data_IF_491067079366
#
_entry.id   IF_491067079366
#
_cell.length_a   1.000
_cell.length_b   1.000
_cell.length_c   1.000
_cell.angle_alpha   90.00
_cell.angle_beta   90.00
_cell.angle_gamma   90.00
#
_symmetry.space_group_name_H-M   'P 1'
#
loop_
_entity.id
_entity.type
_entity.pdbx_description
1 polymer ?
#
# COMPACT_ATOMS: atom_id res chain seq x y z
N UNK A 1 -29.83 -17.22 13.63
CA UNK A 1 -29.32 -18.64 13.66
C UNK A 1 -28.73 -18.69 12.49
N UNK A 2 -27.91 -18.57 12.03
CA UNK A 2 -27.11 -18.77 10.53
C UNK A 2 -25.96 -19.04 11.24
N UNK A 3 -25.39 -19.98 10.25
CA UNK A 3 -23.87 -21.09 10.63
C UNK A 3 -23.27 -20.39 9.66
N UNK A 4 -22.22 -19.93 10.45
CA UNK A 4 -20.89 -19.63 9.45
C UNK A 4 -20.27 -21.39 9.04
N UNK A 5 -19.95 -21.63 8.02
CA UNK A 5 -19.49 -22.61 7.47
C UNK A 5 -18.09 -21.85 7.45
N UNK A 6 -17.01 -22.66 8.70
CA UNK A 6 -15.53 -22.14 7.73
C UNK A 6 -15.31 -23.52 7.16
N UNK A 7 -15.38 -22.83 5.48
CA UNK A 7 -14.47 -24.04 4.70
C UNK A 7 -13.32 -23.55 4.57
N UNK A 8 -12.80 -25.00 4.79
CA UNK A 8 -11.23 -24.76 4.96
C UNK A 8 -9.96 -24.83 3.50
N UNK A 9 -9.96 -23.13 3.33
CA UNK A 9 -9.40 -22.94 2.00
C UNK A 9 -8.41 -24.25 1.60
N UNK A 10 -8.29 -24.37 0.23
CA UNK A 10 -6.90 -25.23 0.04
C UNK A 10 -6.00 -24.72 -0.44
N UNK A 11 -4.76 -24.81 0.05
CA UNK A 11 -3.43 -24.13 -0.29
C UNK A 11 -3.11 -24.64 -1.65
N UNK A 12 -2.82 -23.87 -2.60
CA UNK A 12 -2.44 -24.81 -4.49
C UNK A 12 -1.05 -24.66 -4.34
N UNK A 13 -0.61 -25.61 -3.80
CA UNK A 13 0.85 -25.63 -3.77
C UNK A 13 1.21 -26.10 -5.47
N UNK A 14 1.37 -24.80 -6.25
CA UNK A 14 1.70 -25.18 -7.80
C UNK A 14 3.44 -25.31 -8.03
N UNK A 15 3.65 -26.99 -7.06
CA UNK A 15 4.46 -27.03 -8.10
C UNK A 15 4.94 -28.40 -9.19
N UNK A 16 5.28 -27.21 -10.45
CA UNK A 16 5.88 -28.36 -12.03
C UNK A 16 6.43 -26.90 -12.53
N UNK A 17 6.97 -25.92 -11.69
CA UNK A 17 7.81 -25.81 -12.72
C UNK A 17 9.31 -26.16 -12.47
N UNK A 18 9.92 -26.54 -13.63
CA UNK A 18 11.06 -27.46 -13.67
C UNK A 18 12.66 -26.15 -13.97
N UNK A 19 12.52 -25.51 -12.91
CA UNK A 19 13.44 -24.49 -12.79
C UNK A 19 13.75 -24.12 -11.02
N UNK A 20 13.80 -24.98 -10.21
CA UNK A 20 14.17 -24.40 -9.14
C UNK A 20 15.25 -23.74 -8.58
N UNK A 21 14.79 -22.05 -8.53
CA UNK A 21 15.81 -21.06 -8.02
C UNK A 21 15.10 -21.02 -6.64
N UNK A 22 15.85 -21.11 -5.69
CA UNK A 22 15.24 -21.52 -4.29
C UNK A 22 14.60 -19.87 -3.61
N UNK A 23 13.64 -20.06 -2.89
CA UNK A 23 12.49 -19.15 -2.85
C UNK A 23 12.61 -18.99 -1.02
N UNK A 24 13.25 -19.92 -0.73
CA UNK A 24 13.47 -20.07 1.07
C UNK A 24 14.44 -19.46 1.29
N UNK A 25 15.60 -18.64 0.59
CA UNK A 25 16.67 -17.71 1.41
C UNK A 25 15.78 -16.63 1.67
N UNK A 26 15.04 -16.18 0.96
CA UNK A 26 14.44 -14.46 0.71
C UNK A 26 13.15 -14.58 2.30
N UNK A 27 12.45 -15.76 2.41
CA UNK A 27 11.14 -15.13 3.30
C UNK A 27 11.23 -16.19 4.61
N UNK A 28 11.50 -15.39 5.62
CA UNK A 28 11.15 -16.20 6.53
C UNK A 28 9.88 -16.58 7.27
N UNK A 29 8.92 -16.28 6.71
CA UNK A 29 7.42 -16.87 6.83
C UNK A 29 7.16 -17.27 5.12
N UNK A 30 5.14 -16.81 4.94
CA UNK A 30 4.64 -17.64 3.61
C UNK A 30 5.16 -16.38 2.80
N UNK A 31 4.91 -17.02 1.55
CA UNK A 31 4.84 -15.87 0.29
C UNK A 31 3.63 -15.85 -0.06
N UNK A 32 3.72 -14.77 0.03
CA UNK A 32 2.30 -14.02 -0.70
C UNK A 32 1.96 -13.56 -2.18
N UNK A 33 3.06 -13.08 -2.96
CA UNK A 33 3.20 -12.90 -3.77
C UNK A 33 4.82 -13.16 -4.79
N UNK A 34 4.99 -13.87 -5.75
CA UNK A 34 6.15 -13.89 -6.67
C UNK A 34 6.16 -13.51 -7.98
N UNK A 35 7.14 -13.07 -8.64
CA UNK A 35 7.48 -12.75 -10.41
C UNK A 35 8.73 -12.77 -10.29
N UNK A 36 8.86 -13.40 -11.90
CA UNK A 36 10.36 -12.51 -12.29
C UNK A 36 9.90 -11.73 -13.15
N UNK A 37 11.06 -10.63 -13.26
CA UNK A 37 11.14 -9.23 -14.46
C UNK A 37 11.97 -9.85 -15.14
N UNK A 38 12.53 -8.91 -16.42
CA UNK A 38 13.65 -9.05 -16.93
C UNK A 38 14.00 -10.11 -18.06
N UNK A 39 15.00 -10.25 -18.63
CA UNK A 39 15.59 -11.38 -19.49
C UNK A 39 16.05 -13.02 -18.70
N UNK A 40 15.72 -13.79 -19.14
CA UNK A 40 15.94 -15.03 -18.21
C UNK A 40 17.11 -15.67 -17.91
N UNK A 41 18.13 -14.90 -18.32
CA UNK A 41 19.62 -15.07 -17.75
C UNK A 41 20.07 -14.28 -16.56
N UNK A 42 19.25 -13.19 -16.60
CA UNK A 42 19.77 -12.06 -15.32
C UNK A 42 18.21 -11.78 -14.40
N UNK A 43 16.99 -12.70 -14.77
CA UNK A 43 15.91 -12.59 -13.94
C UNK A 43 15.82 -11.96 -12.37
N UNK A 44 15.78 -10.90 -12.46
CA UNK A 44 15.21 -10.51 -11.55
C UNK A 44 13.80 -10.92 -10.46
N UNK A 45 13.82 -11.23 -9.29
CA UNK A 45 12.70 -11.77 -8.90
C UNK A 45 11.98 -10.73 -7.53
N UNK A 46 11.14 -10.79 -7.58
CA UNK A 46 10.06 -9.79 -6.53
C UNK A 46 9.31 -11.52 -6.10
N UNK A 47 9.56 -10.98 -4.29
CA UNK A 47 8.91 -11.69 -3.60
C UNK A 47 8.53 -11.14 -2.48
N UNK A 48 6.57 -10.85 -2.32
CA UNK A 48 6.19 -10.25 -0.88
C UNK A 48 5.95 -11.96 -0.16
N UNK A 49 6.93 -11.41 1.20
CA UNK A 49 6.64 -12.33 2.60
C UNK A 49 5.71 -11.88 3.12
N UNK A 50 5.38 -12.84 4.15
CA UNK A 50 4.08 -12.24 5.10
C UNK A 50 4.72 -12.84 6.31
N UNK A 51 5.04 -12.47 7.70
CA UNK A 51 5.49 -12.94 8.97
C UNK A 51 4.66 -12.32 10.06
N UNK A 52 3.63 -12.86 10.61
CA UNK A 52 2.95 -12.13 11.89
C UNK A 52 1.95 -10.86 11.58
N UNK A 53 1.10 -10.77 10.41
CA UNK A 53 1.14 -9.31 10.01
C UNK A 53 1.93 -8.61 9.48
N UNK A 54 3.08 -8.50 9.39
CA UNK A 54 3.98 -7.74 8.97
C UNK A 54 4.50 -8.14 7.22
N UNK A 55 4.48 -7.24 6.42
CA UNK A 55 4.76 -7.77 4.99
C UNK A 55 6.29 -7.61 4.77
N UNK A 56 6.85 -8.22 3.73
CA UNK A 56 8.15 -7.54 3.05
C UNK A 56 8.27 -7.89 1.34
N UNK A 57 8.36 -6.81 1.10
CA UNK A 57 8.64 -6.65 -0.65
C UNK A 57 10.23 -7.02 -1.06
N UNK A 58 10.73 -8.50 -1.32
CA UNK A 58 12.23 -8.69 -1.26
C UNK A 58 12.42 -8.28 -3.48
N UNK A 59 13.19 -7.17 -3.73
CA UNK A 59 13.88 -8.22 -5.30
C UNK A 59 15.20 -8.67 -4.81
N UNK A 60 15.80 -9.78 -5.45
CA UNK A 60 16.69 -10.57 -5.60
C UNK A 60 16.98 -11.57 -7.12
N UNK A 61 18.26 -11.42 -7.38
CA UNK A 61 18.95 -12.51 -8.39
C UNK A 61 17.61 -13.88 -7.74
N UNK A 62 17.16 -14.03 -9.22
CA UNK A 62 16.65 -15.69 -9.41
C UNK A 62 17.76 -16.44 -9.16
N UNK A 63 18.68 -16.52 -10.00
CA UNK A 63 19.45 -17.89 -9.80
C UNK A 63 20.40 -17.67 -8.92
N UNK A 64 20.56 -16.64 -7.93
CA UNK A 64 21.38 -16.83 -6.27
C UNK A 64 20.67 -16.70 -5.59
N UNK A 65 19.63 -15.74 -5.41
CA UNK A 65 18.71 -15.46 -4.11
C UNK A 65 19.96 -13.93 -3.99
N UNK A 66 19.96 -13.93 -4.29
CA UNK A 66 21.00 -12.64 -3.86
C UNK A 66 20.09 -11.47 -3.83
N UNK A 67 19.90 -10.61 -2.81
CA UNK A 67 19.25 -9.08 -2.10
C UNK A 67 19.41 -7.90 -3.35
N UNK A 68 18.85 -7.59 -4.13
CA UNK A 68 19.35 -6.22 -5.20
C UNK A 68 19.60 -5.33 -4.19
N UNK A 69 19.04 -5.12 -3.03
CA UNK A 69 18.78 -3.89 -2.03
C UNK A 69 18.88 -4.43 -0.40
N UNK A 70 19.71 -4.10 0.64
CA UNK A 70 20.10 -3.86 1.51
C UNK A 70 19.09 -4.35 2.58
N UNK A 71 17.68 -3.78 2.39
CA UNK A 71 16.64 -3.32 3.00
C UNK A 71 15.87 -3.76 2.31
N UNK A 72 15.01 -5.02 2.66
CA UNK A 72 12.91 -5.43 2.09
C UNK A 72 12.48 -4.28 2.40
N UNK A 73 11.79 -3.87 1.39
CA UNK A 73 10.57 -3.17 1.58
C UNK A 73 9.73 -3.39 2.29
N UNK A 74 9.33 -2.72 3.43
CA UNK A 74 8.00 -3.06 4.51
C UNK A 74 6.75 -2.56 4.44
N UNK A 75 5.88 -3.43 4.99
CA UNK A 75 4.66 -3.19 5.02
C UNK A 75 3.99 -3.81 6.24
N UNK A 76 2.95 -3.20 6.69
CA UNK A 76 2.20 -3.99 7.83
C UNK A 76 1.06 -4.27 7.87
N UNK A 77 0.50 -4.88 7.98
CA UNK A 77 -1.27 -5.21 8.27
C UNK A 77 -1.66 -4.25 9.18
N UNK A 78 -1.18 -3.14 9.67
CA UNK A 78 -1.82 -2.27 10.73
C UNK A 78 -1.63 -1.01 10.23
N UNK A 79 -0.87 -1.10 9.09
CA UNK A 79 -0.64 0.56 9.01
C UNK A 79 -0.44 0.81 7.24
N UNK A 80 -0.40 -0.33 6.44
CA UNK A 80 -0.21 -0.10 5.20
C UNK A 80 -1.18 -0.35 4.12
N UNK A 81 -1.54 0.50 3.43
CA UNK A 81 -2.46 0.52 2.27
C UNK A 81 -2.49 -1.05 1.75
N UNK A 82 -3.34 -1.16 1.27
CA UNK A 82 -4.02 -2.25 0.92
C UNK A 82 -5.67 -2.12 0.10
N UNK A 83 -5.74 -2.56 -1.26
CA UNK A 83 -7.45 -2.43 -1.99
C UNK A 83 -7.58 -3.89 -2.76
N UNK A 84 -8.47 -3.89 -2.09
CA UNK A 84 -9.12 -5.21 -2.80
C UNK A 84 -10.40 -5.07 -3.51
N UNK A 85 -10.46 -5.11 -4.37
CA UNK A 85 -12.06 -5.02 -5.25
C UNK A 85 -12.77 -6.32 -6.13
N UNK A 86 -13.63 -7.28 -6.19
CA UNK A 86 -13.89 -7.67 -6.72
C UNK A 86 -14.93 -7.59 -8.03
N UNK A 87 -15.22 -8.59 -8.54
CA UNK A 87 -15.92 -8.25 -10.45
C UNK A 87 -15.45 -9.34 -10.95
N UNK A 88 -15.66 -9.15 -12.50
CA UNK A 88 -15.13 -9.87 -13.92
C UNK A 88 -13.44 -9.90 -12.88
N UNK A 89 -12.62 -9.27 -12.44
CA UNK A 89 -11.59 -9.57 -12.00
C UNK A 89 -11.33 -9.08 -10.92
N UNK A 90 -10.54 -9.88 -9.99
CA UNK A 90 -10.00 -9.81 -8.61
C UNK A 90 -8.74 -8.86 -8.97
N UNK A 91 -8.84 -7.45 -7.72
CA UNK A 91 -7.86 -6.87 -8.19
C UNK A 91 -7.31 -6.30 -6.50
N UNK A 92 -6.03 -6.57 -6.74
CA UNK A 92 -5.11 -6.15 -4.90
C UNK A 92 -3.92 -5.42 -5.91
N UNK A 93 -3.69 -4.25 -4.65
CA UNK A 93 -2.71 -3.60 -4.43
C UNK A 93 -2.57 -3.12 -3.30
N UNK A 94 -0.86 -3.14 -2.97
CA UNK A 94 -0.46 -3.45 -1.78
C UNK A 94 1.09 -2.41 -1.75
N UNK A 95 0.26 -1.32 -0.52
CA UNK A 95 1.94 -0.19 -0.31
C UNK A 95 2.77 -1.38 0.59
N UNK A 96 3.91 -0.54 -0.18
CA UNK A 96 5.13 -0.78 0.74
C UNK A 96 5.83 0.41 0.65
N UNK A 97 6.84 1.09 1.67
CA UNK A 97 7.70 1.99 1.86
C UNK A 97 9.20 1.32 1.57
N UNK A 98 10.19 2.17 0.44
CA UNK A 98 11.29 2.00 0.20
C UNK A 98 12.34 3.37 1.30
N UNK A 99 12.75 2.47 2.34
CA UNK A 99 13.51 3.25 2.99
C UNK A 99 14.77 3.78 2.61
N UNK A 100 15.53 3.40 1.89
CA UNK A 100 16.51 4.21 1.41
C UNK A 100 16.16 5.08 0.35
N UNK A 101 15.36 4.89 -0.59
CA UNK A 101 14.47 5.53 -1.43
C UNK A 101 13.94 6.98 -0.75
N UNK A 102 13.34 6.74 0.21
CA UNK A 102 12.04 7.70 0.92
C UNK A 102 11.07 8.08 -0.08
N UNK A 103 10.58 6.45 -0.78
CA UNK A 103 9.93 6.44 -1.68
C UNK A 103 8.75 5.58 -1.15
N UNK A 104 7.10 5.72 -1.91
CA UNK A 104 6.54 4.73 -1.53
C UNK A 104 6.68 3.49 -3.13
N UNK A 105 6.50 2.50 -2.69
CA UNK A 105 6.26 1.65 -3.99
C UNK A 105 4.82 0.83 -3.79
N UNK A 106 4.49 0.41 -4.85
CA UNK A 106 3.04 -0.15 -4.59
C UNK A 106 3.21 -1.27 -6.09
N UNK A 107 2.78 -2.60 -4.93
CA UNK A 107 2.35 -3.87 -6.20
C UNK A 107 1.02 -3.90 -6.06
N UNK A 108 0.99 -3.71 -7.70
CA UNK A 108 -0.63 -4.25 -8.60
C UNK A 108 -0.75 -5.66 -8.80
N UNK A 109 -1.89 -5.98 -8.60
CA UNK A 109 -2.12 -7.33 -8.84
C UNK A 109 -3.58 -7.75 -9.44
N UNK A 110 -3.26 -8.26 -10.34
CA UNK A 110 -4.70 -8.67 -11.20
C UNK A 110 -4.86 -9.96 -11.20
N UNK A 111 -6.05 -10.75 -10.50
CA UNK A 111 -6.32 -12.03 -10.71
C UNK A 111 -7.36 -12.49 -11.14
N UNK A 112 -7.68 -13.66 -12.09
CA UNK A 112 -8.53 -14.24 -12.18
C UNK A 112 -9.84 -14.87 -11.47
N UNK A 113 -10.91 -14.05 -11.74
CA UNK A 113 -11.56 -14.53 -10.36
C UNK A 113 -12.86 -14.94 -10.35
N UNK A 114 -13.19 -16.03 -9.58
CA UNK A 114 -14.22 -16.82 -9.86
C UNK A 114 -15.18 -16.29 -9.06
N UNK A 115 -16.58 -15.47 -9.32
CA UNK A 115 -17.70 -14.91 -8.42
C UNK A 115 -18.62 -15.66 -7.67
N UNK A 116 -18.47 -17.12 -8.04
CA UNK A 116 -19.87 -18.25 -7.65
C UNK A 116 -18.60 -18.82 -6.84
N UNK A 117 -17.72 -19.33 -6.79
CA UNK A 117 -16.66 -20.07 -6.00
C UNK A 117 -16.07 -19.07 -4.96
N UNK A 118 -15.97 -17.75 -5.05
CA UNK A 118 -15.61 -17.11 -4.07
C UNK A 118 -13.74 -17.03 -4.05
N UNK A 119 -13.11 -17.29 -5.04
CA UNK A 119 -11.45 -17.60 -5.15
C UNK A 119 -11.05 -17.76 -6.67
N UNK A 120 -9.95 -17.41 -6.68
CA UNK A 120 -8.90 -17.33 -7.86
C UNK A 120 -9.27 -18.66 -8.83
N UNK A 121 -9.45 -18.57 -10.16
CA UNK A 121 -9.14 -19.03 -10.95
C UNK A 121 -7.63 -19.42 -11.15
N UNK A 122 -7.45 -20.89 -11.28
CA UNK A 122 -5.98 -21.46 -11.17
C UNK A 122 -6.10 -21.56 -12.60
N UNK A 123 -4.66 -21.19 -12.81
CA UNK A 123 -3.98 -21.42 -14.26
C UNK A 123 -4.20 -20.67 -15.49
N UNK A 124 -4.84 -19.47 -15.50
CA UNK A 124 -5.19 -18.64 -16.12
C UNK A 124 -4.06 -17.65 -15.20
N UNK A 125 -4.19 -16.67 -16.52
CA UNK A 125 -2.94 -15.70 -16.66
C UNK A 125 -2.80 -14.45 -15.59
N UNK A 126 -2.23 -14.13 -15.01
CA UNK A 126 -2.24 -13.53 -13.80
C UNK A 126 -1.20 -12.14 -14.22
N UNK A 127 -1.72 -11.45 -14.11
CA UNK A 127 -0.79 -9.32 -14.18
C UNK A 127 -0.37 -9.35 -12.64
N UNK A 128 1.10 -8.73 -12.83
CA UNK A 128 1.60 -8.29 -11.41
C UNK A 128 2.74 -7.11 -12.03
N UNK A 129 2.62 -5.72 -10.95
CA UNK A 129 3.78 -4.75 -11.55
C UNK A 129 3.73 -4.32 -10.44
N UNK A 130 5.16 -3.61 -10.58
CA UNK A 130 5.48 -2.62 -9.01
C UNK A 130 5.40 -1.12 -10.02
N UNK A 131 4.49 0.02 -8.91
CA UNK A 131 4.42 1.17 -9.46
C UNK A 131 5.68 2.20 -8.31
N UNK A 132 6.37 2.86 -8.74
CA UNK A 132 7.09 3.84 -7.84
C UNK A 132 7.13 5.05 -8.45
N UNK A 133 6.77 6.33 -7.38
CA UNK A 133 6.63 7.83 -7.87
C UNK A 133 8.01 8.12 -7.84
N UNK A 134 8.50 8.37 -9.05
CA UNK A 134 9.61 9.10 -9.39
C UNK A 134 8.89 10.45 -9.56
N UNK A 135 9.69 10.39 -8.25
CA UNK A 135 8.91 12.42 -8.13
C UNK A 135 8.62 13.77 -9.27
N UNK A 136 9.19 12.88 -10.05
CA UNK A 136 9.98 14.49 -11.74
C UNK A 136 8.66 13.45 -12.68
N UNK A 137 7.64 13.22 -12.69
CA UNK A 137 6.29 13.04 -13.48
C UNK A 137 7.12 11.73 -14.83
N UNK A 138 7.21 10.73 -14.90
CA UNK A 138 7.14 9.48 -14.71
C UNK A 138 7.22 8.46 -13.50
N UNK A 139 6.13 7.46 -13.89
CA UNK A 139 5.31 6.76 -12.76
C UNK A 139 6.27 5.30 -13.74
N UNK A 140 7.29 5.04 -13.10
CA UNK A 140 8.04 3.49 -13.51
C UNK A 140 7.14 2.62 -13.27
N UNK A 141 6.73 1.68 -14.48
CA UNK A 141 6.13 0.20 -14.34
C UNK A 141 7.30 -0.93 -13.79
N UNK A 142 7.27 -1.69 -13.15
CA UNK A 142 8.48 -3.19 -13.06
C UNK A 142 7.07 -4.00 -13.41
N UNK A 143 7.48 -4.71 -14.84
CA UNK A 143 6.06 -5.73 -15.28
C UNK A 143 6.44 -6.74 -14.73
N UNK A 144 5.65 -8.13 -14.35
CA UNK A 144 6.31 -9.22 -14.21
C UNK A 144 5.26 -10.08 -15.45
N UNK A 145 6.99 -11.31 -15.90
CA UNK A 145 6.31 -12.25 -16.58
C UNK A 145 5.22 -13.06 -16.14
N UNK A 146 4.26 -12.92 -17.13
CA UNK A 146 2.95 -13.48 -16.42
C UNK A 146 2.94 -14.84 -16.23
N UNK A 147 4.20 -15.63 -17.05
CA UNK A 147 4.24 -17.52 -16.70
C UNK A 147 4.76 -17.84 -15.06
N UNK A 148 5.79 -16.54 -14.51
CA UNK A 148 6.22 -16.79 -13.81
C UNK A 148 5.59 -16.06 -11.98
N UNK A 149 4.10 -15.82 -12.27
CA UNK A 149 3.37 -14.80 -11.27
C UNK A 149 2.84 -16.45 -10.26
N UNK A 150 3.32 -15.93 -9.29
CA UNK A 150 2.91 -16.99 -8.14
C UNK A 150 2.02 -15.84 -6.83
N UNK A 151 0.67 -16.31 -6.45
CA UNK A 151 -0.38 -14.99 -5.70
C UNK A 151 -1.28 -16.46 -4.59
N UNK A 152 -1.04 -16.12 -3.52
CA UNK A 152 -1.51 -16.89 -2.37
C UNK A 152 -1.86 -15.75 -1.63
N UNK A 153 -3.37 -14.60 -1.98
CA UNK A 153 -3.89 -14.20 -1.03
C UNK A 153 -4.21 -14.21 0.31
N UNK A 154 -4.77 -15.47 0.34
CA UNK A 154 -5.60 -15.74 1.12
C UNK A 154 -5.16 -15.46 3.03
N UNK A 155 -3.89 -15.25 3.21
CA UNK A 155 -3.58 -14.88 4.56
C UNK A 155 -3.96 -13.21 4.85
N UNK A 156 -4.58 -12.50 3.60
CA UNK A 156 -4.65 -10.85 3.77
C UNK A 156 -6.35 -10.43 4.05
N UNK A 157 -7.09 -11.50 3.76
CA UNK A 157 -8.38 -11.43 4.48
C UNK A 157 -8.67 -11.36 5.77
N UNK A 158 -7.70 -11.86 7.12
CA UNK A 158 -7.90 -11.54 8.41
C UNK A 158 -7.55 -10.06 8.81
N UNK A 159 -6.33 -9.93 8.02
CA UNK A 159 -6.51 -8.12 8.12
C UNK A 159 -7.47 -7.04 7.44
N UNK A 160 -8.30 -8.09 6.09
CA UNK A 160 -9.47 -6.53 5.47
C UNK A 160 -10.57 -7.00 7.07
N UNK A 161 -11.02 -7.97 7.50
CA UNK A 161 -12.01 -8.18 7.91
C UNK A 161 -12.23 -6.84 9.26
N UNK A 162 -11.11 -6.50 9.87
CA UNK A 162 -10.97 -5.63 11.10
C UNK A 162 -10.88 -4.35 10.42
N UNK A 163 -11.43 -4.33 9.22
CA UNK A 163 -10.85 -2.33 8.39
C UNK A 163 -11.84 -2.30 7.75
N UNK A 164 -12.65 -1.16 7.56
CA UNK A 164 -13.35 -0.77 6.59
C UNK A 164 -13.42 -0.75 5.15
N UNK A 165 -13.73 -0.30 4.24
CA UNK A 165 -13.22 -0.15 2.44
C UNK A 165 -12.25 0.72 2.71
N UNK A 166 -10.82 0.38 2.67
CA UNK A 166 -9.73 1.15 2.42
C UNK A 166 -9.97 1.43 1.54
N UNK A 167 -9.40 3.19 1.82
CA UNK A 167 -9.30 3.83 1.34
C UNK A 167 -7.55 4.22 0.98
N UNK A 168 -6.81 5.12 -0.34
CA UNK A 168 -5.39 5.08 0.46
C UNK A 168 -5.32 5.81 1.61
N UNK A 169 -4.31 4.83 1.96
CA UNK A 169 -3.75 5.69 3.33
C UNK A 169 -1.76 5.51 3.73
N UNK A 170 -1.27 6.48 3.85
CA UNK A 170 -0.10 7.00 4.18
C UNK A 170 0.06 7.17 5.43
N UNK A 171 -0.41 7.10 6.53
CA UNK A 171 -0.44 7.80 7.73
C UNK A 171 -0.10 5.69 8.56
N UNK A 172 0.37 5.72 9.21
CA UNK A 172 1.01 4.86 10.91
C UNK A 172 0.05 4.94 11.67
N UNK A 173 -0.76 6.18 11.57
CA UNK A 173 -1.65 6.30 13.00
C UNK A 173 -3.09 5.81 12.38
N UNK A 174 -3.67 5.77 13.60
CA UNK A 174 -4.94 5.34 13.20
C UNK A 174 -5.70 6.53 13.13
N UNK A 175 -6.41 7.21 12.08
CA UNK A 175 -6.90 8.69 12.05
C UNK A 175 -8.39 9.00 12.28
N UNK A 176 -8.79 9.47 13.45
CA UNK A 176 -10.11 9.53 14.09
C UNK A 176 -10.95 11.26 13.52
N UNK A 177 -11.74 10.99 12.41
CA UNK A 177 -11.78 12.28 12.66
C UNK A 177 -12.72 13.26 13.22
N UNK A 178 -12.39 14.27 13.88
CA UNK A 178 -12.47 15.28 15.14
C UNK A 178 -13.48 16.52 14.51
N UNK A 179 -14.77 16.91 15.38
CA UNK A 179 -15.79 17.88 14.69
C UNK A 179 -15.43 19.09 14.88
N UNK A 180 -14.40 19.67 15.81
CA UNK A 180 -13.68 20.73 16.14
C UNK A 180 -12.77 20.54 15.11
N UNK A 181 -12.31 19.44 14.47
CA UNK A 181 -10.71 19.97 13.38
C UNK A 181 -11.05 19.60 11.87
N UNK A 182 -12.39 18.60 11.38
CA UNK A 182 -12.44 18.79 10.28
C UNK A 182 -12.67 20.40 9.57
N UNK A 183 -12.81 20.37 8.25
CA UNK A 183 -13.23 21.31 7.84
C UNK A 183 -11.44 21.26 6.24
N UNK A 184 -11.66 22.54 5.52
CA UNK A 184 -10.42 22.45 4.92
C UNK A 184 -9.46 23.59 5.26
N UNK A 185 -8.13 23.40 5.51
CA UNK A 185 -6.83 24.29 5.04
C UNK A 185 -6.42 24.26 3.65
N UNK A 186 -6.09 25.35 3.89
CA UNK A 186 -4.78 26.10 2.36
C UNK A 186 -3.25 25.91 3.13
N UNK A 187 -2.33 25.45 2.26
CA UNK A 187 -0.77 25.60 2.75
C UNK A 187 -0.43 26.67 2.11
N UNK A 188 0.21 27.07 3.54
CA UNK A 188 0.75 28.56 3.33
C UNK A 188 1.81 28.40 2.48
N UNK A 189 2.66 29.61 2.72
CA UNK A 189 3.72 30.06 2.20
C UNK A 189 4.94 28.80 3.18
N UNK A 190 5.68 27.97 2.52
CA UNK A 190 6.63 26.78 3.39
C UNK A 190 8.22 28.28 3.06
N UNK A 191 9.26 27.94 4.16
CA UNK A 191 10.38 28.35 3.82
C UNK A 191 11.19 28.15 2.64
N UNK A 192 11.92 29.31 2.24
CA UNK A 192 12.59 29.58 1.06
C UNK A 192 13.61 28.48 0.91
N UNK A 193 13.70 27.78 -0.20
CA UNK A 193 14.79 26.76 -0.58
C UNK A 193 14.14 25.53 0.02
N UNK A 194 12.74 25.20 0.55
CA UNK A 194 11.77 24.13 0.48
C UNK A 194 10.93 23.50 -0.79
N UNK A 195 11.22 22.09 -0.77
CA UNK A 195 10.68 21.91 -1.88
C UNK A 195 8.85 21.79 -2.01
N UNK A 196 8.50 22.09 -0.74
CA UNK A 196 6.92 21.96 -0.14
C UNK A 196 6.97 21.74 1.29
N UNK A 197 5.36 21.63 1.54
CA UNK A 197 5.36 20.82 3.22
C UNK A 197 5.28 19.27 2.96
N UNK A 198 5.74 19.22 4.29
CA UNK A 198 6.19 17.23 4.25
C UNK A 198 4.81 17.00 4.72
N UNK A 199 4.20 15.78 3.75
CA UNK A 199 3.36 15.30 4.44
C UNK A 199 3.94 13.78 5.11
N UNK A 200 3.74 13.56 6.22
CA UNK A 200 4.24 12.59 7.58
C UNK A 200 3.69 11.11 7.47
N UNK A 201 4.02 9.86 7.55
CA UNK A 201 3.18 8.76 7.50
C UNK A 201 2.99 9.41 9.54
N UNK A 202 3.39 9.84 10.41
CA UNK A 202 2.94 9.99 11.71
C UNK A 202 2.92 11.07 11.92
N UNK A 203 2.19 11.46 13.19
CA UNK A 203 1.77 12.60 14.00
C UNK A 203 2.97 13.00 14.48
N UNK A 204 3.79 12.10 14.88
CA UNK A 204 5.05 12.15 15.83
C UNK A 204 6.44 12.35 15.23
N UNK A 205 7.04 12.98 14.18
CA UNK A 205 7.79 12.37 13.32
C UNK A 205 9.20 12.98 13.91
N UNK A 206 10.04 11.85 13.54
CA UNK A 206 11.36 11.77 13.96
C UNK A 206 12.13 11.54 12.89
N UNK A 207 13.17 11.57 12.51
CA UNK A 207 14.40 11.78 11.94
C UNK A 207 14.54 10.51 10.50
N UNK A 208 13.83 9.66 11.03
CA UNK A 208 13.43 8.29 10.26
C UNK A 208 11.24 8.22 10.02
N UNK A 209 11.04 8.92 10.46
CA UNK A 209 9.86 9.31 9.86
C UNK A 209 9.64 9.39 8.27
N UNK A 210 8.55 8.53 7.82
CA UNK A 210 8.66 8.65 6.14
C UNK A 210 7.93 10.16 5.76
N UNK A 211 8.31 10.45 4.80
CA UNK A 211 7.46 12.08 3.73
C UNK A 211 6.93 11.28 2.96
N UNK A 212 5.70 11.39 2.36
CA UNK A 212 5.18 10.31 1.21
C UNK A 212 4.46 11.19 0.45
N UNK A 213 4.93 12.46 0.56
CA UNK A 213 4.07 13.56 -0.19
C UNK A 213 4.80 14.88 0.13
N UNK A 214 4.65 16.21 -0.70
CA UNK A 214 4.91 17.33 -0.34
C UNK A 214 4.57 18.09 -0.87
N UNK A 215 3.48 18.72 -0.28
CA UNK A 215 1.86 19.67 -0.87
C UNK A 215 3.04 20.77 -1.03
N UNK A 216 2.30 21.24 -2.15
CA UNK A 216 2.92 22.67 -2.74
C UNK A 216 1.87 24.04 -2.06
N UNK A 217 2.96 24.95 -1.64
CA UNK A 217 2.42 25.94 -1.52
C UNK A 217 0.79 26.61 -2.06
N UNK A 218 -0.38 27.43 -1.49
CA UNK A 218 -1.59 27.45 -2.05
C UNK A 218 -2.48 26.09 -2.31
N UNK A 219 -2.09 25.01 -2.15
CA UNK A 219 -2.90 23.70 -2.03
C UNK A 219 -3.76 23.62 -0.99
N UNK A 220 -5.01 23.55 -1.32
CA UNK A 220 -5.83 23.05 -0.74
C UNK A 220 -6.12 21.40 -0.22
N UNK A 221 -6.26 21.53 1.09
CA UNK A 221 -6.48 20.04 1.87
C UNK A 221 -7.42 19.64 2.48
N UNK A 222 -8.33 18.64 2.72
CA UNK A 222 -9.18 18.25 3.70
C UNK A 222 -8.16 17.85 4.94
N UNK A 223 -9.02 18.48 6.20
CA UNK A 223 -8.29 18.39 7.43
C UNK A 223 -9.55 17.31 8.36
N UNK A 224 -8.46 16.02 9.41
CA UNK A 224 -9.38 15.23 9.35
C UNK A 224 -9.45 15.45 11.08
N UNK A 225 -8.02 15.31 11.55
CA UNK A 225 -8.03 15.15 13.04
C UNK A 225 -6.14 16.49 13.58
N UNK A 226 -6.42 16.94 14.50
CA UNK A 226 -5.15 17.16 15.12
C UNK A 226 -4.61 15.82 16.65
N UNK A 227 -3.08 16.26 16.61
CA UNK A 227 -2.75 15.53 17.44
C UNK A 227 -1.07 16.80 17.69
N UNK A 228 -1.23 17.26 18.80
CA UNK A 228 -0.53 18.26 19.43
C UNK A 228 0.00 18.98 18.42
N UNK A 229 1.03 19.43 17.47
CA UNK A 229 1.34 20.35 16.11
C UNK A 229 0.96 20.03 14.98
N UNK A 230 0.58 18.60 14.95
CA UNK A 230 0.60 17.77 14.02
C UNK A 230 -1.02 17.98 13.59
N UNK A 231 -1.32 18.39 11.92
CA UNK A 231 -2.74 18.06 11.27
C UNK A 231 -2.69 17.01 10.37
N UNK A 232 -3.74 15.85 10.76
CA UNK A 232 -3.84 14.88 9.49
C UNK A 232 -4.89 15.40 8.77
N UNK A 233 -4.33 15.01 7.17
CA UNK A 233 -4.94 15.56 6.42
C UNK A 233 -5.37 14.22 5.34
N UNK A 234 -6.58 15.04 4.31
CA UNK A 234 -6.82 13.61 3.24
C UNK A 234 -6.57 14.57 2.33
N UNK A 235 -6.10 13.89 1.48
CA UNK A 235 -5.02 14.12 -0.43
C UNK A 235 -5.77 13.50 -1.20
N UNK A 236 -6.84 13.92 -2.45
CA UNK A 236 -7.05 13.17 -3.44
C UNK A 236 -5.62 12.48 -4.45
N UNK A 237 -6.29 10.78 -4.64
CA UNK A 237 -5.23 10.18 -5.20
C UNK A 237 -5.78 9.26 -6.35
N UNK A 238 -5.33 9.09 -7.26
CA UNK A 238 -5.89 7.90 -8.40
C UNK A 238 -7.21 8.30 -8.58
N UNK A 239 -7.72 9.44 -9.12
CA UNK A 239 -8.58 9.44 -10.36
C UNK A 239 -9.87 10.14 -8.99
N UNK A 240 -9.50 9.98 -7.60
CA UNK A 240 -10.57 10.49 -6.91
C UNK A 240 -10.30 12.60 -6.70
N UNK A 241 -11.56 12.74 -6.70
CA UNK A 241 -11.36 14.13 -7.17
C UNK A 241 -11.76 15.08 -5.49
N UNK A 242 -12.67 14.24 -4.36
CA UNK A 242 -13.24 15.21 -3.26
C UNK A 242 -12.96 13.80 -2.00
N UNK A 243 -12.18 14.61 -1.11
CA UNK A 243 -11.97 13.39 0.38
C UNK A 243 -13.14 14.02 1.29
N UNK A 244 -14.20 13.86 0.94
CA UNK A 244 -14.87 14.47 1.89
C UNK A 244 -15.74 13.60 2.78
N UNK A 245 -15.73 14.04 4.40
CA UNK A 245 -15.89 13.31 5.65
C UNK A 245 -17.35 13.86 5.59
N UNK A 246 -17.75 12.59 5.47
CA UNK A 246 -19.78 12.12 6.11
C UNK A 246 -19.86 12.66 7.23
N UNK A 247 -20.85 13.19 7.50
CA UNK A 247 -21.20 13.25 9.53
C UNK A 247 -21.18 12.19 9.91
N UNK A 248 -21.76 11.32 9.58
CA UNK A 248 -22.05 9.69 10.15
C UNK A 248 -19.92 9.17 10.30
N UNK A 249 -18.96 9.89 9.85
CA UNK A 249 -18.30 9.06 10.11
C UNK A 249 -17.06 9.75 11.36
N UNK A 250 -17.72 10.61 11.51
CA UNK A 250 -16.56 11.83 13.10
C UNK A 250 -17.08 11.25 14.16
N UNK A 251 -15.45 10.98 14.49
CA UNK A 251 -15.31 9.60 15.79
C UNK A 251 -15.38 8.67 15.06
N UNK A 252 -15.35 8.02 14.33
CA UNK A 252 -14.54 6.26 14.16
C UNK A 252 -13.99 6.50 13.21
N UNK A 253 -12.64 5.47 13.35
CA UNK A 253 -11.61 5.52 12.31
C UNK A 253 -11.91 6.50 10.91
N UNK A 254 -11.46 7.12 10.77
CA UNK A 254 -11.31 7.14 8.95
C UNK A 254 -11.33 6.18 8.33
N UNK A 255 -12.35 6.17 7.37
CA UNK A 255 -12.70 4.98 6.07
C UNK A 255 -12.90 5.03 4.46
N UNK A 256 -12.55 6.83 4.31
CA UNK A 256 -12.66 7.48 3.29
C UNK A 256 -11.50 6.86 2.13
N UNK A 257 -11.75 7.58 1.01
CA UNK A 257 -10.89 6.89 0.08
C UNK A 257 -9.82 7.44 -0.78
N UNK A 258 -9.97 8.88 0.18
CA UNK A 258 -8.43 9.04 -0.11
C UNK A 258 -7.05 8.79 0.87
N UNK A 259 -6.12 9.13 0.48
CA UNK A 259 -4.65 8.96 1.14
C UNK A 259 -4.89 10.20 2.38
N UNK A 260 -3.72 9.33 3.24
CA UNK A 260 -3.82 10.52 4.75
C UNK A 260 -2.67 10.21 4.78
N UNK A 261 -2.25 11.46 5.50
CA UNK A 261 -0.97 11.80 6.37
C UNK A 261 -1.08 12.81 7.32
N UNK A 262 -0.11 12.93 8.29
CA UNK A 262 0.42 14.44 8.65
C UNK A 262 1.27 15.39 8.65
N UNK A 263 0.86 16.84 8.74
CA UNK A 263 1.70 17.61 7.97
C UNK A 263 1.97 18.74 9.83
N UNK A 264 2.83 19.48 9.28
CA UNK A 264 3.15 20.50 10.35
C UNK A 264 2.05 21.69 10.11
N UNK A 265 0.84 21.61 11.64
CA UNK A 265 0.06 22.48 11.39
C UNK A 265 0.15 24.14 11.43
N UNK A 266 1.74 24.47 11.58
CA UNK A 266 1.81 25.75 11.75
C UNK A 266 1.94 26.51 9.89
N UNK A 267 1.90 25.73 8.87
CA UNK A 267 1.71 25.70 7.94
C UNK A 267 0.60 25.83 6.95
N UNK A 268 -1.01 25.20 7.65
CA UNK A 268 -1.76 25.21 7.44
C UNK A 268 -2.78 26.19 7.68
N UNK A 269 -3.39 27.07 6.69
CA UNK A 269 -4.02 27.89 7.06
C UNK A 269 -5.87 27.40 6.78
N UNK A 270 -6.56 27.50 8.17
CA UNK A 270 -8.04 26.70 7.95
C UNK A 270 -8.56 27.84 6.80
N UNK A 271 -9.95 27.44 5.83
CA UNK A 271 -10.46 27.93 5.16
C UNK A 271 -12.11 27.96 4.98
N UNK A 272 -12.00 26.77 5.83
CA UNK A 272 -13.50 26.74 5.84
C UNK A 272 -13.82 25.31 7.20
#
# INVERSE_FOLDING_TARGET
MTRFAIATATAIAMAAATGTAMAEPVCKGDILFQCATGEREYREQITVCMNGGHYSLNRHRLATGDPFYDIPLIADADTTWFQWSEGDVARLELGFWHTDMGEPVTLHLRLPWDDLAEEVIAGQPVDMWLQSPHWRQRVDQTVCHADTVYADPEPLWSAQVDRGPIGAFFSQDVITPQIDTVGIARVSNVPEGSEGLPVYASARPRSDTPVWWMLQPMQDVDVLAREGAFIAVALPTGGIDTCTIRPEQIGHPYTGPCATGWVDGAFLKRIQ
#
